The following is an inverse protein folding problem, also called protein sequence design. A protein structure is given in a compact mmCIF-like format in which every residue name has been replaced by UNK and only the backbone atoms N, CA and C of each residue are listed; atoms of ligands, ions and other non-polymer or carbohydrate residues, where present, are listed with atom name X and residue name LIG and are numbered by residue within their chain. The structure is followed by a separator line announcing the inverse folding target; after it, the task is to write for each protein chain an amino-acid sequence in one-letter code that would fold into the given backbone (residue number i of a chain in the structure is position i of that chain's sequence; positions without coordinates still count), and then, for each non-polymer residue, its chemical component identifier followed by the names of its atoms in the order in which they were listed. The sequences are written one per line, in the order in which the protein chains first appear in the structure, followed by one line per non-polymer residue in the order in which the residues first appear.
data_IF_107893657939
#
_entry.id   IF_107893657939
#
_cell.length_a   1.000
_cell.length_b   1.000
_cell.length_c   1.000
_cell.angle_alpha   90.00
_cell.angle_beta   90.00
_cell.angle_gamma   90.00
#
_symmetry.space_group_name_H-M   'P 1'
#
loop_
_entity.id
_entity.type
_entity.pdbx_description
1 polymer ?
2 non-polymer ?
3 water ?
#
# COMPACT_ATOMS: atom_id res chain seq x y z
N UNK A 25 0.57 8.17 -40.29
CA UNK A 25 -0.48 8.39 -41.30
C UNK A 25 -1.83 8.13 -40.66
N UNK A 26 -2.18 6.87 -40.37
CA UNK A 26 -3.62 6.56 -40.13
C UNK A 26 -3.88 5.14 -39.60
N UNK A 27 -4.62 5.01 -38.52
CA UNK A 27 -4.80 3.69 -37.92
C UNK A 27 -4.08 3.55 -36.59
N UNK A 28 -3.79 2.31 -36.21
CA UNK A 28 -3.29 2.00 -34.87
C UNK A 28 -1.78 2.01 -34.79
N UNK A 29 -1.26 2.75 -33.84
CA UNK A 29 0.16 2.89 -33.62
C UNK A 29 0.46 2.63 -32.20
N UNK A 30 1.72 2.36 -31.92
CA UNK A 30 2.23 2.25 -30.56
C UNK A 30 3.29 3.33 -30.33
N UNK A 31 3.29 3.86 -29.10
CA UNK A 31 4.14 5.00 -28.72
C UNK A 31 5.51 4.48 -28.41
N UNK A 32 6.53 5.08 -28.98
CA UNK A 32 7.91 4.73 -28.70
C UNK A 32 8.52 5.63 -27.60
N UNK A 33 7.77 6.61 -27.17
CA UNK A 33 8.18 7.52 -26.11
C UNK A 33 6.91 8.06 -25.48
N UNK A 34 7.03 8.63 -24.29
CA UNK A 34 5.90 9.26 -23.64
C UNK A 34 5.44 10.47 -24.45
N UNK A 35 4.17 10.50 -24.83
CA UNK A 35 3.69 11.56 -25.71
C UNK A 35 2.66 12.41 -25.02
N UNK A 36 2.77 13.71 -25.21
CA UNK A 36 1.73 14.63 -24.74
C UNK A 36 0.55 14.71 -25.71
N UNK A 37 -0.65 14.61 -25.17
CA UNK A 37 -1.88 14.86 -25.94
C UNK A 37 -2.56 16.11 -25.42
N UNK A 38 -2.97 16.95 -26.35
CA UNK A 38 -3.54 18.24 -26.01
C UNK A 38 -5.00 18.25 -26.29
N UNK A 39 -5.68 19.19 -25.67
CA UNK A 39 -7.11 19.24 -25.86
C UNK A 39 -7.54 20.05 -27.06
N UNK A 40 -6.61 20.65 -27.78
CA UNK A 40 -6.97 21.32 -29.03
C UNK A 40 -5.84 21.25 -30.01
N UNK A 41 -6.12 21.52 -31.28
CA UNK A 41 -5.04 21.58 -32.28
C UNK A 41 -3.93 22.58 -32.03
N UNK A 42 -4.16 23.59 -31.20
CA UNK A 42 -3.15 24.57 -30.86
C UNK A 42 -2.15 24.06 -29.83
N UNK A 43 -2.43 22.94 -29.16
CA UNK A 43 -1.49 22.35 -28.24
C UNK A 43 -1.02 23.27 -27.12
N UNK A 44 -1.98 23.95 -26.52
CA UNK A 44 -1.74 24.88 -25.45
C UNK A 44 -2.11 24.36 -24.08
N UNK A 45 -2.94 23.32 -24.03
CA UNK A 45 -3.35 22.73 -22.76
C UNK A 45 -3.31 21.23 -22.84
N UNK A 46 -2.55 20.64 -21.91
CA UNK A 46 -2.34 19.20 -21.85
C UNK A 46 -3.59 18.54 -21.39
N UNK A 47 -3.99 17.52 -22.12
CA UNK A 47 -5.15 16.73 -21.78
C UNK A 47 -4.78 15.41 -21.06
N UNK A 48 -3.87 14.64 -21.64
CA UNK A 48 -3.35 13.47 -20.96
C UNK A 48 -1.98 13.27 -21.56
N UNK A 49 -1.28 12.27 -21.05
CA UNK A 49 -0.01 11.85 -21.59
C UNK A 49 -0.09 10.36 -21.84
N UNK A 50 0.44 9.97 -22.99
CA UNK A 50 0.47 8.54 -23.37
C UNK A 50 1.87 7.94 -23.15
N UNK A 51 1.95 7.01 -22.21
CA UNK A 51 3.18 6.35 -21.85
C UNK A 51 3.69 5.58 -23.02
N UNK A 52 5.01 5.52 -23.09
CA UNK A 52 5.67 4.60 -24.02
C UNK A 52 4.98 3.25 -24.00
N UNK A 53 4.81 2.69 -25.18
CA UNK A 53 4.24 1.35 -25.28
C UNK A 53 2.73 1.37 -25.45
N UNK A 54 2.04 2.46 -25.10
CA UNK A 54 0.60 2.52 -25.35
C UNK A 54 0.28 2.57 -26.84
N UNK A 55 -0.92 2.12 -27.15
CA UNK A 55 -1.47 2.13 -28.48
C UNK A 55 -2.37 3.31 -28.67
N UNK A 56 -2.31 3.90 -29.85
CA UNK A 56 -3.21 5.00 -30.12
C UNK A 56 -3.69 4.92 -31.54
N UNK A 57 -4.86 5.49 -31.76
CA UNK A 57 -5.47 5.55 -33.09
C UNK A 57 -5.27 6.95 -33.64
N UNK A 58 -4.70 7.01 -34.82
CA UNK A 58 -4.47 8.26 -35.52
C UNK A 58 -5.57 8.42 -36.57
N UNK A 59 -6.33 9.52 -36.48
CA UNK A 59 -7.42 9.80 -37.41
C UNK A 59 -6.87 10.52 -38.61
N UNK A 60 -7.74 10.81 -39.57
CA UNK A 60 -7.34 11.63 -40.68
C UNK A 60 -7.61 13.13 -40.43
N UNK A 61 -8.02 13.50 -39.21
CA UNK A 61 -8.27 14.91 -38.90
C UNK A 61 -6.97 15.65 -38.51
N UNK A 62 -6.35 16.27 -39.50
CA UNK A 62 -5.20 17.14 -39.29
C UNK A 62 -5.68 18.58 -39.21
N UNK A 63 -5.16 19.32 -38.24
CA UNK A 63 -5.50 20.71 -38.09
C UNK A 63 -4.32 21.41 -37.45
N UNK A 64 -4.00 22.60 -37.95
CA UNK A 64 -2.86 23.32 -37.43
C UNK A 64 -1.67 22.35 -37.62
N UNK A 65 -0.78 22.21 -36.65
CA UNK A 65 0.30 21.28 -36.86
C UNK A 65 0.15 20.05 -35.97
N UNK A 66 -1.09 19.55 -35.89
CA UNK A 66 -1.43 18.43 -35.02
C UNK A 66 -2.48 17.55 -35.70
N UNK A 67 -2.71 16.36 -35.12
CA UNK A 67 -3.66 15.42 -35.65
C UNK A 67 -4.47 14.86 -34.49
N UNK A 68 -5.77 14.67 -34.71
CA UNK A 68 -6.64 14.10 -33.72
C UNK A 68 -6.37 12.61 -33.59
N UNK A 69 -6.26 12.17 -32.35
CA UNK A 69 -6.02 10.78 -32.01
C UNK A 69 -6.93 10.41 -30.87
N UNK A 70 -7.03 9.12 -30.60
CA UNK A 70 -7.51 8.66 -29.33
C UNK A 70 -6.66 7.50 -28.84
N UNK A 71 -6.52 7.38 -27.54
CA UNK A 71 -5.73 6.33 -26.97
C UNK A 71 -6.58 5.08 -26.87
N UNK A 72 -6.01 3.95 -27.24
CA UNK A 72 -6.78 2.70 -27.33
C UNK A 72 -7.29 2.12 -26.05
N UNK A 73 -6.53 2.28 -24.97
CA UNK A 73 -6.87 1.62 -23.73
C UNK A 73 -7.96 2.27 -22.90
N UNK A 74 -8.09 3.59 -23.02
CA UNK A 74 -9.10 4.35 -22.26
C UNK A 74 -9.97 5.21 -23.16
N UNK A 75 -9.85 5.05 -24.48
CA UNK A 75 -10.60 5.85 -25.44
C UNK A 75 -10.38 7.34 -25.34
N UNK A 76 -9.29 7.82 -24.73
CA UNK A 76 -9.16 9.22 -24.46
C UNK A 76 -8.82 9.97 -25.73
N UNK A 77 -9.62 10.99 -26.08
CA UNK A 77 -9.31 11.71 -27.32
C UNK A 77 -8.46 12.95 -27.09
N UNK A 78 -7.68 13.32 -28.10
CA UNK A 78 -6.89 14.51 -28.02
C UNK A 78 -6.15 14.77 -29.29
N UNK A 79 -5.19 15.67 -29.20
CA UNK A 79 -4.46 16.12 -30.33
C UNK A 79 -2.99 15.84 -30.08
N UNK A 80 -2.36 15.26 -31.09
CA UNK A 80 -0.95 14.96 -31.06
C UNK A 80 -0.22 15.86 -32.04
N UNK A 81 0.85 16.47 -31.59
CA UNK A 81 1.64 17.30 -32.46
C UNK A 81 2.24 16.43 -33.57
N UNK A 82 2.20 16.92 -34.82
CA UNK A 82 2.77 16.17 -35.93
C UNK A 82 4.25 15.91 -35.74
N UNK A 83 4.92 16.76 -34.96
CA UNK A 83 6.30 16.54 -34.58
C UNK A 83 6.57 15.25 -33.74
N UNK A 84 5.54 14.65 -33.17
CA UNK A 84 5.67 13.39 -32.46
C UNK A 84 5.40 12.18 -33.35
N UNK A 85 5.20 12.40 -34.66
CA UNK A 85 4.95 11.28 -35.55
C UNK A 85 6.10 10.31 -35.63
N UNK A 86 7.31 10.79 -35.42
CA UNK A 86 8.47 9.92 -35.42
C UNK A 86 8.52 8.99 -34.21
N UNK A 87 7.69 9.26 -33.23
CA UNK A 87 7.64 8.41 -32.06
C UNK A 87 6.48 7.45 -32.12
N UNK A 88 5.88 7.30 -33.31
CA UNK A 88 4.76 6.36 -33.51
C UNK A 88 5.23 5.27 -34.40
N UNK A 89 5.02 4.05 -33.97
CA UNK A 89 5.34 2.90 -34.80
C UNK A 89 4.04 2.15 -35.10
N UNK A 90 3.83 1.69 -36.35
CA UNK A 90 2.57 1.00 -36.67
C UNK A 90 2.44 -0.23 -35.80
N UNK A 91 1.27 -0.48 -35.29
CA UNK A 91 1.07 -1.68 -34.48
C UNK A 91 0.92 -2.89 -35.39
N UNK A 92 1.55 -4.00 -35.06
CA UNK A 92 1.36 -5.23 -35.82
C UNK A 92 0.46 -6.18 -35.05
N UNK A 93 0.27 -5.92 -33.76
CA UNK A 93 -0.63 -6.67 -32.90
C UNK A 93 -1.59 -5.65 -32.32
N UNK A 94 -2.88 -5.73 -32.66
CA UNK A 94 -3.82 -4.73 -32.16
C UNK A 94 -4.06 -4.84 -30.68
N UNK A 95 -4.29 -3.72 -30.01
CA UNK A 95 -4.59 -3.70 -28.59
C UNK A 95 -5.91 -4.46 -28.39
N UNK A 96 -5.90 -5.37 -27.43
CA UNK A 96 -7.11 -6.10 -27.02
C UNK A 96 -7.18 -6.03 -25.49
N UNK A 97 -8.29 -5.53 -24.97
CA UNK A 97 -8.37 -5.26 -23.54
C UNK A 97 -8.48 -6.57 -22.79
N UNK A 98 -7.74 -6.67 -21.69
CA UNK A 98 -7.81 -7.78 -20.77
C UNK A 98 -9.03 -7.64 -19.85
N UNK A 99 -9.52 -8.78 -19.40
CA UNK A 99 -10.67 -8.86 -18.51
C UNK A 99 -10.17 -9.31 -17.15
N UNK A 100 -10.62 -8.62 -16.10
CA UNK A 100 -10.28 -8.96 -14.75
C UNK A 100 -11.55 -9.25 -13.96
N UNK A 101 -11.57 -10.35 -13.23
CA UNK A 101 -12.59 -10.58 -12.21
C UNK A 101 -12.31 -9.70 -10.97
N UNK A 102 -13.33 -9.57 -10.14
CA UNK A 102 -13.27 -8.81 -8.90
C UNK A 102 -12.17 -9.38 -7.99
N UNK A 103 -12.01 -10.69 -8.00
CA UNK A 103 -10.98 -11.33 -7.18
C UNK A 103 -9.56 -11.12 -7.71
N UNK A 104 -9.41 -11.14 -9.03
CA UNK A 104 -8.14 -10.78 -9.63
C UNK A 104 -7.74 -9.34 -9.32
N UNK A 105 -8.71 -8.45 -9.39
CA UNK A 105 -8.47 -7.07 -9.04
C UNK A 105 -8.05 -6.95 -7.59
N UNK A 106 -8.77 -7.61 -6.69
CA UNK A 106 -8.42 -7.53 -5.28
C UNK A 106 -6.96 -7.96 -5.01
N UNK A 107 -6.52 -9.00 -5.68
CA UNK A 107 -5.15 -9.47 -5.54
C UNK A 107 -4.10 -8.49 -5.96
N UNK A 108 -4.46 -7.50 -6.80
CA UNK A 108 -3.49 -6.58 -7.36
C UNK A 108 -3.50 -5.23 -6.67
N UNK A 109 -4.42 -5.02 -5.72
CA UNK A 109 -4.49 -3.71 -5.08
C UNK A 109 -3.25 -3.36 -4.27
N UNK A 110 -2.53 -4.33 -3.76
CA UNK A 110 -1.30 -4.05 -3.00
C UNK A 110 -0.28 -3.38 -3.89
N UNK A 111 -0.15 -3.87 -5.12
CA UNK A 111 0.72 -3.26 -6.10
C UNK A 111 0.27 -1.85 -6.48
N UNK A 112 -1.04 -1.64 -6.57
CA UNK A 112 -1.56 -0.33 -6.92
C UNK A 112 -1.20 0.69 -5.86
N UNK A 113 -1.44 0.31 -4.61
CA UNK A 113 -1.03 1.15 -3.50
C UNK A 113 0.47 1.38 -3.48
N UNK A 114 1.23 0.32 -3.68
CA UNK A 114 2.70 0.49 -3.69
C UNK A 114 3.16 1.45 -4.78
N UNK A 115 2.50 1.42 -5.93
CA UNK A 115 2.81 2.38 -7.00
C UNK A 115 2.70 3.81 -6.52
N UNK A 116 1.62 4.11 -5.78
CA UNK A 116 1.44 5.48 -5.35
C UNK A 116 2.47 5.87 -4.30
N UNK A 117 2.88 4.91 -3.46
CA UNK A 117 3.88 5.24 -2.46
C UNK A 117 5.23 5.44 -3.09
N UNK A 118 5.57 4.63 -4.09
CA UNK A 118 6.81 4.82 -4.81
C UNK A 118 6.80 6.19 -5.52
N UNK A 119 5.66 6.57 -6.06
CA UNK A 119 5.50 7.87 -6.74
C UNK A 119 5.71 9.04 -5.79
N UNK A 120 5.24 8.87 -4.57
CA UNK A 120 5.35 9.92 -3.54
C UNK A 120 6.80 10.13 -3.12
N UNK A 121 7.63 9.12 -3.32
CA UNK A 121 9.04 9.21 -2.97
C UNK A 121 9.84 9.97 -3.98
N UNK A 122 9.31 10.19 -5.18
CA UNK A 122 10.03 10.95 -6.19
C UNK A 122 9.67 12.42 -6.08
N UNK A 123 10.60 13.29 -6.44
CA UNK A 123 10.23 14.70 -6.55
C UNK A 123 9.08 14.82 -7.55
N UNK A 124 8.06 15.54 -7.16
CA UNK A 124 6.86 15.63 -8.00
C UNK A 124 6.10 16.91 -7.65
N UNK A 125 5.42 17.44 -8.65
CA UNK A 125 4.46 18.51 -8.41
C UNK A 125 3.17 18.22 -9.15
N UNK A 126 2.14 18.98 -8.85
CA UNK A 126 0.85 18.72 -9.44
C UNK A 126 0.86 19.26 -10.86
N UNK A 127 0.56 18.42 -11.81
CA UNK A 127 0.59 18.84 -13.23
C UNK A 127 -0.74 18.46 -13.86
N UNK A 128 -1.52 19.45 -14.31
CA UNK A 128 -2.75 19.18 -15.03
C UNK A 128 -2.42 18.41 -16.29
N UNK A 129 -3.12 17.30 -16.50
CA UNK A 129 -2.85 16.36 -17.60
C UNK A 129 -1.74 15.39 -17.33
N UNK A 130 -1.14 15.48 -16.14
CA UNK A 130 -0.03 14.63 -15.80
C UNK A 130 -0.41 13.18 -15.57
N UNK A 131 0.20 12.30 -16.34
CA UNK A 131 -0.24 10.92 -16.42
C UNK A 131 0.91 9.91 -16.45
N UNK A 132 2.09 10.30 -16.93
CA UNK A 132 3.21 9.36 -17.05
C UNK A 132 4.18 9.43 -15.91
N UNK A 133 4.16 10.52 -15.16
CA UNK A 133 5.05 10.60 -14.01
C UNK A 133 6.34 11.31 -14.36
N UNK A 134 6.99 11.88 -13.36
CA UNK A 134 6.64 11.84 -11.93
C UNK A 134 5.55 12.80 -11.50
N UNK A 135 5.14 13.72 -12.38
CA UNK A 135 4.21 14.78 -12.01
C UNK A 135 2.82 14.39 -12.49
N UNK A 136 1.90 14.23 -11.54
CA UNK A 136 0.55 13.79 -11.79
C UNK A 136 -0.50 14.80 -11.44
N UNK A 137 -1.67 14.65 -12.07
CA UNK A 137 -2.89 15.24 -11.54
C UNK A 137 -3.62 14.16 -10.79
N UNK A 138 -4.70 14.49 -10.13
CA UNK A 138 -5.32 13.50 -9.22
C UNK A 138 -5.76 12.23 -9.90
N UNK A 139 -6.53 12.37 -10.98
CA UNK A 139 -7.06 11.24 -11.74
C UNK A 139 -5.96 10.59 -12.57
N UNK A 140 -4.93 11.36 -12.93
CA UNK A 140 -3.77 10.76 -13.62
C UNK A 140 -3.01 9.77 -12.76
N UNK A 141 -2.86 10.10 -11.47
CA UNK A 141 -2.21 9.21 -10.56
C UNK A 141 -3.03 7.96 -10.40
N UNK A 142 -4.35 8.11 -10.33
CA UNK A 142 -5.19 6.91 -10.17
C UNK A 142 -5.04 6.04 -11.42
N UNK A 143 -5.08 6.65 -12.58
CA UNK A 143 -4.98 5.84 -13.80
C UNK A 143 -3.64 5.16 -13.91
N UNK A 144 -2.57 5.89 -13.61
CA UNK A 144 -1.23 5.34 -13.69
C UNK A 144 -1.02 4.20 -12.69
N UNK A 145 -1.59 4.34 -11.50
CA UNK A 145 -1.42 3.32 -10.47
C UNK A 145 -2.14 2.03 -10.79
N UNK A 146 -3.38 2.13 -11.25
CA UNK A 146 -4.09 0.92 -11.69
C UNK A 146 -3.50 0.38 -12.96
N UNK A 147 -3.03 1.23 -13.87
CA UNK A 147 -2.47 0.68 -15.10
C UNK A 147 -1.14 -0.03 -14.82
N UNK A 148 -0.47 0.29 -13.70
CA UNK A 148 0.79 -0.38 -13.34
C UNK A 148 0.59 -1.88 -13.06
N UNK A 149 -0.65 -2.28 -12.82
CA UNK A 149 -1.01 -3.69 -12.76
C UNK A 149 -1.82 -4.21 -13.95
N UNK A 150 -2.02 -3.34 -14.94
CA UNK A 150 -2.72 -3.71 -16.15
C UNK A 150 -4.22 -3.44 -16.09
N UNK A 151 -4.67 -2.74 -15.07
CA UNK A 151 -6.10 -2.38 -14.94
C UNK A 151 -6.30 -0.99 -15.46
N UNK A 152 -7.20 -0.83 -16.44
CA UNK A 152 -7.49 0.46 -17.05
C UNK A 152 -8.73 1.13 -16.46
N UNK A 153 -8.55 2.35 -16.00
CA UNK A 153 -9.61 3.23 -15.58
C UNK A 153 -9.69 4.29 -16.66
N UNK A 154 -10.87 4.89 -16.77
CA UNK A 154 -10.96 6.10 -17.56
C UNK A 154 -10.13 7.21 -16.96
N UNK A 155 -9.90 8.24 -17.73
CA UNK A 155 -8.88 9.23 -17.36
C UNK A 155 -9.34 10.30 -16.40
N UNK A 156 -10.59 10.74 -16.48
CA UNK A 156 -11.02 11.88 -15.65
C UNK A 156 -11.71 11.45 -14.38
N UNK A 157 -11.63 12.28 -13.34
CA UNK A 157 -12.19 11.90 -12.05
C UNK A 157 -13.68 11.61 -12.13
N UNK A 158 -14.42 12.40 -12.90
CA UNK A 158 -15.87 12.18 -13.02
C UNK A 158 -16.17 10.86 -13.74
N UNK A 159 -15.31 10.48 -14.68
CA UNK A 159 -15.44 9.21 -15.37
C UNK A 159 -15.12 8.03 -14.43
N UNK A 160 -14.09 8.23 -13.61
CA UNK A 160 -13.73 7.19 -12.60
C UNK A 160 -14.84 6.96 -11.61
N UNK A 161 -15.53 8.03 -11.26
CA UNK A 161 -16.69 7.90 -10.39
C UNK A 161 -17.82 7.11 -11.06
N UNK A 162 -18.05 7.38 -12.35
CA UNK A 162 -19.08 6.67 -13.09
C UNK A 162 -18.72 5.23 -13.38
N UNK A 163 -17.44 4.94 -13.40
CA UNK A 163 -16.94 3.63 -13.82
C UNK A 163 -16.84 2.64 -12.67
N UNK A 164 -16.62 3.16 -11.47
CA UNK A 164 -16.53 2.33 -10.29
C UNK A 164 -17.94 2.06 -9.73
N UNK A 165 -18.00 1.11 -8.81
CA UNK A 165 -19.23 0.76 -8.11
C UNK A 165 -19.33 1.68 -6.91
N UNK A 166 -20.40 2.50 -6.84
CA UNK A 166 -20.49 3.34 -5.67
C UNK A 166 -20.63 2.55 -4.41
N UNK A 167 -19.92 2.96 -3.38
CA UNK A 167 -20.06 2.40 -2.06
C UNK A 167 -20.22 3.51 -1.05
N UNK A 168 -20.60 3.15 0.15
CA UNK A 168 -20.67 4.14 1.22
C UNK A 168 -19.27 4.41 1.76
N UNK A 169 -19.14 5.54 2.42
CA UNK A 169 -17.88 5.91 3.05
C UNK A 169 -17.51 4.85 4.10
N UNK A 170 -18.51 4.34 4.80
CA UNK A 170 -18.27 3.31 5.81
C UNK A 170 -17.67 2.05 5.21
N UNK A 171 -17.94 1.78 3.95
CA UNK A 171 -17.51 0.56 3.28
C UNK A 171 -16.10 0.69 2.70
N UNK A 172 -15.49 1.87 2.78
CA UNK A 172 -14.18 2.05 2.19
C UNK A 172 -13.18 1.04 2.72
N UNK A 173 -12.43 0.43 1.79
CA UNK A 173 -11.29 -0.44 2.12
C UNK A 173 -10.11 -0.12 1.22
N UNK A 174 -8.93 -0.54 1.63
CA UNK A 174 -7.71 -0.21 0.88
C UNK A 174 -7.89 -0.48 -0.63
N UNK A 175 -7.57 0.49 -1.46
CA UNK A 175 -7.64 0.33 -2.89
C UNK A 175 -8.91 0.84 -3.50
N UNK A 176 -9.88 1.27 -2.68
CA UNK A 176 -11.03 1.98 -3.18
C UNK A 176 -10.69 3.42 -3.52
N UNK A 177 -11.52 4.04 -4.36
CA UNK A 177 -11.36 5.44 -4.73
C UNK A 177 -12.27 6.32 -3.89
N UNK A 178 -11.77 7.48 -3.53
CA UNK A 178 -12.52 8.45 -2.75
C UNK A 178 -12.67 9.65 -3.68
N UNK A 179 -13.90 10.14 -3.80
CA UNK A 179 -14.23 11.22 -4.71
C UNK A 179 -14.63 12.46 -3.96
N UNK A 180 -14.23 13.60 -4.52
CA UNK A 180 -14.48 14.90 -3.95
C UNK A 180 -14.97 15.81 -5.06
N UNK A 181 -15.75 16.82 -4.68
CA UNK A 181 -16.10 17.86 -5.64
C UNK A 181 -17.30 18.58 -5.11
N UNK A 182 -18.18 19.08 -5.95
CA UNK A 182 -19.40 19.72 -5.42
C UNK A 182 -20.51 18.72 -5.64
N UNK A 183 -21.73 19.12 -5.36
CA UNK A 183 -22.85 18.22 -5.50
C UNK A 183 -23.03 17.88 -6.98
N UNK A 184 -22.38 18.67 -7.87
CA UNK A 184 -22.54 18.64 -9.36
C UNK A 184 -21.74 17.50 -10.04
N UNK A 185 -20.50 17.29 -9.60
CA UNK A 185 -19.64 16.23 -10.14
C UNK A 185 -18.36 16.14 -9.32
N UNK A 186 -17.69 15.00 -9.49
CA UNK A 186 -16.39 14.78 -8.91
C UNK A 186 -15.38 15.52 -9.77
N UNK A 187 -14.53 16.27 -9.09
CA UNK A 187 -13.40 16.94 -9.71
C UNK A 187 -12.07 16.55 -9.08
N UNK A 188 -12.07 15.69 -8.06
CA UNK A 188 -10.88 15.23 -7.38
C UNK A 188 -11.10 13.80 -6.88
N UNK A 189 -10.01 13.06 -6.83
CA UNK A 189 -10.01 11.65 -6.48
C UNK A 189 -8.74 11.28 -5.73
N UNK A 190 -8.87 10.31 -4.82
CA UNK A 190 -7.74 9.72 -4.13
C UNK A 190 -7.98 8.26 -3.90
N UNK A 191 -6.93 7.61 -3.43
CA UNK A 191 -6.91 6.16 -3.24
C UNK A 191 -6.91 5.88 -1.76
N UNK A 192 -7.93 5.16 -1.29
CA UNK A 192 -8.04 4.84 0.10
C UNK A 192 -7.01 3.87 0.62
N UNK A 193 -6.57 4.14 1.85
CA UNK A 193 -5.60 3.30 2.52
C UNK A 193 -6.27 2.59 3.68
N UNK A 194 -6.37 3.27 4.82
CA UNK A 194 -6.97 2.67 6.01
C UNK A 194 -7.32 3.74 7.01
N UNK A 195 -8.43 3.50 7.70
CA UNK A 195 -8.81 4.30 8.87
C UNK A 195 -8.83 5.79 8.56
N UNK A 196 -9.40 6.10 7.41
CA UNK A 196 -9.59 7.48 7.02
C UNK A 196 -8.52 8.04 6.12
N UNK A 197 -7.36 7.38 6.05
CA UNK A 197 -6.24 7.89 5.28
C UNK A 197 -6.35 7.52 3.83
N UNK A 198 -5.92 8.42 2.97
CA UNK A 198 -5.89 8.17 1.55
C UNK A 198 -4.71 8.91 0.95
N UNK A 199 -4.29 8.45 -0.22
CA UNK A 199 -3.19 9.06 -0.92
C UNK A 199 -3.71 9.69 -2.21
N UNK A 200 -3.18 10.84 -2.54
CA UNK A 200 -3.68 11.60 -3.69
C UNK A 200 -2.62 12.57 -4.16
N UNK A 201 -2.70 12.97 -5.41
CA UNK A 201 -1.97 14.11 -5.90
C UNK A 201 -2.91 15.31 -5.87
N UNK A 202 -2.49 16.37 -5.20
CA UNK A 202 -3.31 17.55 -5.01
C UNK A 202 -2.58 18.85 -5.43
N UNK A 203 -3.40 19.80 -5.85
CA UNK A 203 -2.90 21.02 -6.41
C UNK A 203 -2.24 21.99 -5.45
N UNK A 204 -1.64 23.02 -6.02
CA UNK A 204 -0.86 24.02 -5.29
C UNK A 204 -1.75 24.90 -4.45
N UNK A 205 -2.95 25.18 -4.93
CA UNK A 205 -3.84 26.13 -4.28
C UNK A 205 -4.43 25.68 -2.96
N UNK A 206 -5.09 24.52 -2.97
CA UNK A 206 -5.75 23.95 -1.79
C UNK A 206 -4.95 22.80 -1.14
N UNK A 207 -4.07 22.17 -1.92
CA UNK A 207 -3.42 20.95 -1.50
C UNK A 207 -1.94 21.08 -1.29
N UNK A 208 -1.27 20.00 -1.65
CA UNK A 208 0.13 19.80 -1.30
C UNK A 208 1.07 19.99 -2.47
N UNK A 209 0.53 20.34 -3.63
CA UNK A 209 1.31 20.45 -4.86
C UNK A 209 2.07 19.17 -5.15
N UNK A 210 1.33 18.09 -5.21
CA UNK A 210 1.92 16.79 -5.44
C UNK A 210 1.29 15.73 -4.57
N UNK A 211 1.98 14.61 -4.51
CA UNK A 211 1.44 13.42 -3.91
C UNK A 211 1.61 13.48 -2.41
N UNK A 212 0.56 13.13 -1.72
CA UNK A 212 0.60 13.11 -0.27
C UNK A 212 -0.54 12.34 0.29
N UNK A 213 -0.53 12.26 1.62
CA UNK A 213 -1.50 11.50 2.39
C UNK A 213 -2.33 12.42 3.26
N UNK A 214 -3.65 12.23 3.19
CA UNK A 214 -4.59 13.00 3.98
C UNK A 214 -5.59 12.08 4.67
N UNK A 215 -6.43 12.66 5.51
CA UNK A 215 -7.32 11.89 6.31
C UNK A 215 -8.71 12.49 6.18
N UNK A 216 -9.71 11.60 6.12
CA UNK A 216 -11.09 11.98 6.02
C UNK A 216 -11.63 12.22 7.40
N UNK A 217 -11.24 13.33 7.97
CA UNK A 217 -11.55 13.64 9.36
C UNK A 217 -11.45 15.12 9.60
N UNK A 218 -12.31 15.63 10.47
CA UNK A 218 -12.20 17.00 10.94
C UNK A 218 -11.03 17.20 11.90
N UNK A 219 -10.45 16.11 12.38
CA UNK A 219 -9.24 16.17 13.19
C UNK A 219 -7.97 16.30 12.35
N UNK A 220 -8.11 16.40 11.03
CA UNK A 220 -6.94 16.51 10.16
C UNK A 220 -6.35 17.92 10.16
N UNK A 221 -5.21 18.06 9.49
CA UNK A 221 -4.65 19.37 9.21
C UNK A 221 -5.50 20.15 8.21
N UNK A 222 -5.05 21.35 7.88
CA UNK A 222 -5.81 22.28 7.05
C UNK A 222 -6.09 21.70 5.68
N UNK A 223 -5.09 21.05 5.11
CA UNK A 223 -5.27 20.43 3.82
C UNK A 223 -6.33 19.35 3.91
N UNK A 224 -6.20 18.47 4.90
CA UNK A 224 -7.14 17.39 5.07
C UNK A 224 -8.54 17.93 5.25
N UNK A 225 -8.66 18.99 6.03
CA UNK A 225 -9.95 19.63 6.22
C UNK A 225 -10.50 20.28 4.93
N UNK A 226 -9.66 20.87 4.10
CA UNK A 226 -10.16 21.44 2.83
C UNK A 226 -10.84 20.35 1.97
N UNK A 227 -10.24 19.17 1.91
CA UNK A 227 -10.72 18.08 1.08
C UNK A 227 -11.90 17.35 1.70
N UNK A 228 -11.86 17.18 3.00
CA UNK A 228 -12.88 16.44 3.69
C UNK A 228 -14.24 17.12 3.52
N UNK A 229 -14.25 18.45 3.54
CA UNK A 229 -15.44 19.25 3.32
C UNK A 229 -16.01 19.13 1.92
N UNK A 230 -15.24 18.59 0.97
CA UNK A 230 -15.65 18.40 -0.40
C UNK A 230 -15.92 16.95 -0.71
N UNK A 231 -15.87 16.09 0.30
CA UNK A 231 -16.05 14.68 0.07
C UNK A 231 -17.41 14.39 -0.54
N UNK A 232 -17.45 13.65 -1.66
CA UNK A 232 -18.70 13.25 -2.32
C UNK A 232 -19.07 11.81 -2.04
N UNK A 233 -18.09 10.92 -2.06
CA UNK A 233 -18.40 9.51 -2.02
C UNK A 233 -17.19 8.69 -2.37
N UNK A 234 -17.45 7.45 -2.71
CA UNK A 234 -16.44 6.41 -2.77
C UNK A 234 -16.85 5.39 -3.82
N UNK A 235 -15.86 4.76 -4.44
CA UNK A 235 -16.11 3.79 -5.46
C UNK A 235 -15.14 2.66 -5.42
N UNK A 236 -15.63 1.47 -5.75
CA UNK A 236 -14.81 0.29 -5.83
C UNK A 236 -14.57 -0.09 -7.28
N UNK A 237 -13.31 -0.37 -7.60
CA UNK A 237 -12.95 -0.87 -8.93
C UNK A 237 -13.33 -2.32 -9.02
N UNK A 238 -14.23 -2.65 -9.95
CA UNK A 238 -14.71 -4.01 -10.07
C UNK A 238 -14.49 -4.60 -11.45
N UNK A 239 -13.95 -3.81 -12.37
CA UNK A 239 -13.65 -4.29 -13.69
C UNK A 239 -12.65 -3.32 -14.30
N UNK A 240 -11.99 -3.79 -15.35
CA UNK A 240 -11.09 -2.95 -16.14
C UNK A 240 -11.82 -2.42 -17.33
N UNK A 241 -11.39 -1.26 -17.83
CA UNK A 241 -12.10 -0.57 -18.91
C UNK A 241 -12.03 -1.40 -20.19
N UNK A 242 -13.16 -1.54 -20.85
CA UNK A 242 -13.24 -2.17 -22.18
C UNK A 242 -13.56 -1.07 -23.19
N UNK A 243 -12.68 -0.86 -24.15
CA UNK A 243 -12.89 0.21 -25.11
C UNK A 243 -14.20 0.12 -25.90
N UNK A 244 -14.71 1.28 -26.32
CA UNK A 244 -15.94 1.32 -27.09
C UNK A 244 -15.73 0.61 -28.42
N UNK A 245 -16.80 -0.02 -28.90
CA UNK A 245 -16.83 -0.66 -30.22
C UNK A 245 -16.51 0.33 -31.37
N UNK A 246 -15.68 -0.14 -32.30
CA UNK A 246 -15.38 0.57 -33.56
N UNK B 25 -4.48 -17.22 37.41
CA UNK B 25 -3.83 -18.42 38.06
C UNK B 25 -3.11 -19.23 36.97
N UNK B 26 -3.81 -19.84 36.00
CA UNK B 26 -3.16 -20.92 35.20
C UNK B 26 -3.97 -21.45 34.01
N UNK B 27 -3.36 -21.53 32.85
CA UNK B 27 -4.11 -21.89 31.64
C UNK B 27 -4.26 -20.71 30.71
N UNK B 28 -5.29 -20.75 29.88
CA UNK B 28 -5.50 -19.80 28.83
C UNK B 28 -6.38 -18.66 29.27
N UNK B 29 -5.90 -17.45 29.02
CA UNK B 29 -6.56 -16.20 29.36
C UNK B 29 -6.57 -15.34 28.13
N UNK B 30 -7.43 -14.33 28.15
CA UNK B 30 -7.43 -13.29 27.14
C UNK B 30 -7.13 -11.99 27.81
N UNK B 31 -6.42 -11.14 27.09
CA UNK B 31 -5.96 -9.82 27.57
C UNK B 31 -7.12 -8.83 27.47
N UNK B 32 -7.34 -8.06 28.53
CA UNK B 32 -8.31 -6.98 28.52
C UNK B 32 -7.70 -5.62 28.24
N UNK B 33 -6.38 -5.57 28.10
CA UNK B 33 -5.68 -4.38 27.80
C UNK B 33 -4.41 -4.83 27.10
N UNK B 34 -3.71 -3.91 26.46
CA UNK B 34 -2.41 -4.17 25.86
C UNK B 34 -1.43 -4.45 27.00
N UNK B 35 -0.77 -5.61 26.99
CA UNK B 35 0.14 -5.99 28.05
C UNK B 35 1.56 -6.09 27.54
N UNK B 36 2.52 -5.66 28.35
CA UNK B 36 3.94 -5.82 28.07
C UNK B 36 4.43 -7.18 28.56
N UNK B 37 5.16 -7.89 27.70
CA UNK B 37 5.85 -9.13 28.08
C UNK B 37 7.32 -8.84 28.04
N UNK B 38 8.02 -9.34 29.05
CA UNK B 38 9.45 -9.06 29.24
C UNK B 38 10.27 -10.30 29.04
N UNK B 39 11.55 -10.10 28.82
CA UNK B 39 12.41 -11.22 28.56
C UNK B 39 13.01 -11.86 29.76
N UNK B 40 12.66 -11.39 30.95
CA UNK B 40 13.13 -11.99 32.20
C UNK B 40 12.15 -11.66 33.30
N UNK B 41 12.19 -12.42 34.43
CA UNK B 41 11.29 -12.16 35.55
C UNK B 41 11.49 -10.79 36.17
N UNK B 42 12.63 -10.16 35.91
CA UNK B 42 12.89 -8.80 36.46
C UNK B 42 12.12 -7.71 35.71
N UNK B 43 11.62 -8.05 34.53
CA UNK B 43 10.82 -7.12 33.73
C UNK B 43 11.55 -5.81 33.42
N UNK B 44 12.81 -5.94 33.04
CA UNK B 44 13.63 -4.83 32.65
C UNK B 44 13.72 -4.56 31.16
N UNK B 45 13.38 -5.57 30.35
CA UNK B 45 13.50 -5.42 28.91
C UNK B 45 12.33 -6.12 28.22
N UNK B 46 11.72 -5.36 27.32
CA UNK B 46 10.49 -5.76 26.63
C UNK B 46 10.80 -6.80 25.60
N UNK B 47 10.02 -7.89 25.58
CA UNK B 47 10.16 -8.94 24.57
C UNK B 47 9.13 -8.75 23.45
N UNK B 48 7.88 -8.53 23.84
CA UNK B 48 6.81 -8.28 22.91
C UNK B 48 5.70 -7.58 23.69
N UNK B 49 4.64 -7.24 23.00
CA UNK B 49 3.48 -6.69 23.62
C UNK B 49 2.28 -7.39 23.08
N UNK B 50 1.37 -7.71 23.97
CA UNK B 50 0.14 -8.46 23.65
C UNK B 50 -1.05 -7.54 23.60
N UNK B 51 -1.55 -7.32 22.39
CA UNK B 51 -2.72 -6.47 22.16
C UNK B 51 -3.94 -7.00 22.90
N UNK B 52 -4.76 -6.07 23.34
CA UNK B 52 -5.94 -6.39 23.99
C UNK B 52 -6.74 -7.36 23.12
N UNK B 53 -7.28 -8.39 23.74
CA UNK B 53 -8.03 -9.39 23.01
C UNK B 53 -7.23 -10.63 22.69
N UNK B 54 -5.89 -10.55 22.68
CA UNK B 54 -5.10 -11.75 22.41
C UNK B 54 -5.21 -12.76 23.56
N UNK B 55 -4.90 -13.99 23.23
CA UNK B 55 -4.88 -15.04 24.17
C UNK B 55 -3.50 -15.38 24.63
N UNK B 56 -3.41 -15.69 25.91
CA UNK B 56 -2.12 -16.16 26.39
C UNK B 56 -2.24 -17.26 27.38
N UNK B 57 -1.18 -18.08 27.44
CA UNK B 57 -1.11 -19.22 28.34
C UNK B 57 -0.25 -18.88 29.53
N UNK B 58 -0.85 -19.00 30.72
CA UNK B 58 -0.12 -18.72 31.94
C UNK B 58 0.39 -20.04 32.49
N UNK B 59 1.69 -20.10 32.67
CA UNK B 59 2.32 -21.31 33.22
C UNK B 59 2.35 -21.21 34.74
N UNK B 60 2.75 -22.29 35.39
CA UNK B 60 2.90 -22.34 36.83
C UNK B 60 4.24 -21.75 37.30
N UNK B 61 5.05 -21.26 36.36
CA UNK B 61 6.38 -20.76 36.70
C UNK B 61 6.42 -19.30 37.15
N UNK B 62 6.21 -19.08 38.45
CA UNK B 62 6.21 -17.76 39.05
C UNK B 62 7.60 -17.53 39.55
N UNK B 63 8.12 -16.34 39.31
CA UNK B 63 9.46 -16.00 39.75
C UNK B 63 9.53 -14.52 39.96
N UNK B 64 10.07 -14.10 41.09
CA UNK B 64 10.18 -12.68 41.39
C UNK B 64 8.72 -12.21 41.49
N UNK B 65 8.36 -11.14 40.80
CA UNK B 65 6.99 -10.71 40.77
C UNK B 65 6.37 -10.83 39.36
N UNK B 66 6.68 -11.95 38.70
CA UNK B 66 6.23 -12.23 37.37
C UNK B 66 6.00 -13.71 37.15
N UNK B 67 5.29 -14.00 36.06
CA UNK B 67 5.02 -15.36 35.71
C UNK B 67 5.37 -15.56 34.26
N UNK B 68 5.87 -16.74 33.95
CA UNK B 68 6.15 -17.09 32.59
C UNK B 68 4.86 -17.39 31.85
N UNK B 69 4.77 -16.80 30.66
CA UNK B 69 3.63 -17.02 29.79
C UNK B 69 4.10 -17.29 28.37
N UNK B 70 3.18 -17.70 27.53
CA UNK B 70 3.41 -17.58 26.09
C UNK B 70 2.13 -17.14 25.41
N UNK B 71 2.27 -16.38 24.32
CA UNK B 71 1.10 -15.91 23.61
C UNK B 71 0.62 -17.03 22.68
N UNK B 72 -0.69 -17.22 22.60
CA UNK B 72 -1.25 -18.35 21.87
C UNK B 72 -1.07 -18.28 20.36
N UNK B 73 -1.11 -17.07 19.81
CA UNK B 73 -1.18 -16.95 18.36
C UNK B 73 0.17 -17.11 17.65
N UNK B 74 1.24 -16.83 18.37
CA UNK B 74 2.59 -16.89 17.82
C UNK B 74 3.57 -17.68 18.66
N UNK B 75 3.06 -18.35 19.69
CA UNK B 75 3.89 -19.09 20.63
C UNK B 75 4.98 -18.28 21.32
N UNK B 76 4.86 -16.96 21.40
CA UNK B 76 5.98 -16.18 21.86
C UNK B 76 6.05 -16.17 23.35
N UNK B 77 7.20 -16.54 23.92
CA UNK B 77 7.33 -16.68 25.38
C UNK B 77 7.81 -15.40 26.02
N UNK B 78 7.43 -15.22 27.27
CA UNK B 78 7.85 -14.04 27.98
C UNK B 78 7.37 -14.09 29.40
N UNK B 79 7.58 -12.97 30.08
CA UNK B 79 7.28 -12.83 31.47
C UNK B 79 6.28 -11.72 31.61
N UNK B 80 5.21 -12.01 32.35
CA UNK B 80 4.17 -11.07 32.59
C UNK B 80 4.19 -10.69 34.05
N UNK B 81 4.12 -9.41 34.32
CA UNK B 81 4.09 -8.96 35.69
C UNK B 81 2.86 -9.49 36.40
N UNK B 82 2.99 -9.87 37.66
CA UNK B 82 1.81 -10.32 38.42
C UNK B 82 0.79 -9.21 38.56
N UNK B 83 1.25 -7.97 38.52
CA UNK B 83 0.37 -6.80 38.53
C UNK B 83 -0.55 -6.68 37.33
N UNK B 84 -0.27 -7.41 36.25
CA UNK B 84 -1.16 -7.44 35.09
C UNK B 84 -2.17 -8.56 35.12
N UNK B 85 -2.22 -9.31 36.22
CA UNK B 85 -3.23 -10.36 36.34
C UNK B 85 -4.67 -9.85 36.32
N UNK B 86 -4.89 -8.64 36.79
CA UNK B 86 -6.22 -8.05 36.72
C UNK B 86 -6.71 -7.77 35.32
N UNK B 87 -5.78 -7.75 34.38
CA UNK B 87 -6.10 -7.55 32.95
C UNK B 87 -6.22 -8.85 32.19
N UNK B 88 -6.27 -9.98 32.93
CA UNK B 88 -6.47 -11.30 32.33
C UNK B 88 -7.80 -11.89 32.70
N UNK B 89 -8.54 -12.31 31.69
CA UNK B 89 -9.84 -12.93 31.90
C UNK B 89 -9.67 -14.37 31.46
N UNK B 90 -10.29 -15.31 32.18
CA UNK B 90 -10.19 -16.69 31.66
C UNK B 90 -10.87 -16.87 30.33
N UNK B 91 -10.23 -17.59 29.41
CA UNK B 91 -10.77 -17.80 28.07
C UNK B 91 -11.83 -18.91 28.19
N UNK B 92 -13.00 -18.73 27.65
CA UNK B 92 -14.00 -19.79 27.64
C UNK B 92 -14.00 -20.40 26.26
N UNK B 93 -13.39 -19.71 25.31
CA UNK B 93 -13.28 -20.20 23.95
C UNK B 93 -11.80 -20.22 23.63
N UNK B 94 -11.21 -21.40 23.41
CA UNK B 94 -9.76 -21.39 23.18
C UNK B 94 -9.37 -20.90 21.81
N UNK B 95 -8.20 -20.29 21.74
CA UNK B 95 -7.71 -19.78 20.49
C UNK B 95 -7.49 -20.97 19.56
N UNK B 96 -7.98 -20.85 18.34
CA UNK B 96 -7.75 -21.84 17.29
C UNK B 96 -7.37 -21.06 16.02
N UNK B 97 -6.23 -21.44 15.45
CA UNK B 97 -5.68 -20.66 14.36
C UNK B 97 -6.48 -20.86 13.09
N UNK B 98 -6.75 -19.77 12.39
CA UNK B 98 -7.36 -19.82 11.08
C UNK B 98 -6.34 -20.21 10.04
N UNK B 99 -6.86 -20.76 8.96
CA UNK B 99 -6.10 -21.19 7.84
C UNK B 99 -6.37 -20.27 6.68
N UNK B 100 -5.30 -19.79 6.08
CA UNK B 100 -5.40 -18.94 4.89
C UNK B 100 -4.66 -19.59 3.73
N UNK B 101 -5.33 -19.71 2.58
CA UNK B 101 -4.65 -20.04 1.34
C UNK B 101 -3.80 -18.89 0.83
N UNK B 102 -2.90 -19.20 -0.10
CA UNK B 102 -2.00 -18.22 -0.70
C UNK B 102 -2.82 -17.11 -1.34
N UNK B 103 -3.88 -17.52 -2.03
CA UNK B 103 -4.81 -16.63 -2.69
C UNK B 103 -5.53 -15.68 -1.72
N UNK B 104 -6.01 -16.21 -0.60
CA UNK B 104 -6.66 -15.36 0.40
C UNK B 104 -5.68 -14.35 0.96
N UNK B 105 -4.44 -14.78 1.19
CA UNK B 105 -3.42 -13.89 1.64
C UNK B 105 -3.20 -12.78 0.64
N UNK B 106 -3.05 -13.15 -0.64
CA UNK B 106 -2.74 -12.15 -1.66
C UNK B 106 -3.78 -11.03 -1.67
N UNK B 107 -5.04 -11.40 -1.47
CA UNK B 107 -6.14 -10.45 -1.44
C UNK B 107 -6.09 -9.44 -0.30
N UNK B 108 -5.36 -9.78 0.77
CA UNK B 108 -5.28 -8.97 1.95
C UNK B 108 -4.05 -8.07 2.03
N UNK B 109 -3.11 -8.23 1.10
CA UNK B 109 -1.87 -7.53 1.19
C UNK B 109 -2.07 -6.01 1.10
N UNK B 110 -3.07 -5.56 0.35
CA UNK B 110 -3.31 -4.11 0.23
C UNK B 110 -3.58 -3.53 1.63
N UNK B 111 -4.38 -4.25 2.41
CA UNK B 111 -4.67 -3.81 3.78
C UNK B 111 -3.44 -3.86 4.65
N UNK B 112 -2.58 -4.85 4.47
CA UNK B 112 -1.35 -4.93 5.23
C UNK B 112 -0.46 -3.72 4.96
N UNK B 113 -0.26 -3.42 3.70
CA UNK B 113 0.55 -2.24 3.32
C UNK B 113 -0.08 -0.96 3.88
N UNK B 114 -1.39 -0.84 3.74
CA UNK B 114 -2.10 0.33 4.24
C UNK B 114 -1.91 0.52 5.73
N UNK B 115 -1.87 -0.58 6.47
CA UNK B 115 -1.62 -0.52 7.90
C UNK B 115 -0.30 0.14 8.19
N UNK B 116 0.73 -0.23 7.44
CA UNK B 116 2.07 0.29 7.68
C UNK B 116 2.11 1.77 7.31
N UNK B 117 1.37 2.14 6.27
CA UNK B 117 1.31 3.54 5.87
C UNK B 117 0.63 4.38 6.93
N UNK B 118 -0.50 3.90 7.43
CA UNK B 118 -1.23 4.55 8.53
C UNK B 118 -0.29 4.70 9.75
N UNK B 119 0.46 3.66 10.07
CA UNK B 119 1.37 3.69 11.22
C UNK B 119 2.45 4.75 11.03
N UNK B 120 2.93 4.87 9.79
CA UNK B 120 3.97 5.86 9.50
C UNK B 120 3.46 7.29 9.72
N UNK B 121 2.16 7.49 9.67
CA UNK B 121 1.60 8.83 9.83
C UNK B 121 1.47 9.22 11.27
N UNK B 122 1.61 8.29 12.19
CA UNK B 122 1.53 8.63 13.60
C UNK B 122 2.93 8.91 14.13
N UNK B 123 3.03 9.78 15.13
CA UNK B 123 4.31 9.94 15.82
C UNK B 123 4.74 8.59 16.39
N UNK B 124 5.98 8.24 16.08
CA UNK B 124 6.52 6.93 16.45
C UNK B 124 8.03 6.96 16.52
N UNK B 125 8.58 6.13 17.38
CA UNK B 125 9.99 5.92 17.41
C UNK B 125 10.29 4.43 17.48
N UNK B 126 11.53 4.07 17.26
CA UNK B 126 11.86 2.65 17.26
C UNK B 126 11.90 2.11 18.67
N UNK B 127 11.21 1.02 18.92
CA UNK B 127 11.18 0.42 20.22
C UNK B 127 11.34 -1.08 20.10
N UNK B 128 12.43 -1.60 20.60
CA UNK B 128 12.60 -3.06 20.62
C UNK B 128 11.54 -3.64 21.52
N UNK B 129 10.86 -4.63 20.96
CA UNK B 129 9.70 -5.23 21.59
C UNK B 129 8.36 -4.58 21.26
N UNK B 130 8.39 -3.48 20.54
CA UNK B 130 7.22 -2.72 20.17
C UNK B 130 6.34 -3.44 19.17
N UNK B 131 5.12 -3.71 19.57
CA UNK B 131 4.24 -4.60 18.81
C UNK B 131 2.83 -4.07 18.68
N UNK B 132 2.36 -3.26 19.64
CA UNK B 132 0.94 -2.77 19.63
C UNK B 132 0.81 -1.38 19.03
N UNK B 133 1.90 -0.65 18.93
CA UNK B 133 1.85 0.66 18.30
C UNK B 133 1.66 1.74 19.35
N UNK B 134 2.09 2.97 19.06
CA UNK B 134 2.60 3.44 17.80
C UNK B 134 4.07 3.15 17.58
N UNK B 135 4.78 2.71 18.63
CA UNK B 135 6.21 2.50 18.53
C UNK B 135 6.54 1.03 18.28
N UNK B 136 7.13 0.75 17.12
CA UNK B 136 7.42 -0.61 16.71
C UNK B 136 8.90 -0.89 16.59
N UNK B 137 9.23 -2.15 16.66
CA UNK B 137 10.49 -2.62 16.10
C UNK B 137 10.22 -3.17 14.71
N UNK B 138 11.26 -3.63 14.04
CA UNK B 138 11.08 -4.00 12.62
C UNK B 138 10.09 -5.17 12.44
N UNK B 139 10.33 -6.24 13.19
CA UNK B 139 9.52 -7.42 13.09
C UNK B 139 8.17 -7.24 13.77
N UNK B 140 8.08 -6.35 14.78
CA UNK B 140 6.81 -6.09 15.39
C UNK B 140 5.85 -5.35 14.45
N UNK B 141 6.38 -4.44 13.62
CA UNK B 141 5.54 -3.78 12.62
C UNK B 141 5.02 -4.78 11.64
N UNK B 142 5.87 -5.72 11.23
CA UNK B 142 5.42 -6.80 10.32
C UNK B 142 4.33 -7.58 10.95
N UNK B 143 4.53 -8.01 12.18
CA UNK B 143 3.53 -8.84 12.82
C UNK B 143 2.22 -8.10 12.96
N UNK B 144 2.30 -6.84 13.39
CA UNK B 144 1.11 -6.05 13.64
C UNK B 144 0.36 -5.81 12.33
N UNK B 145 1.08 -5.56 11.25
CA UNK B 145 0.47 -5.28 9.97
C UNK B 145 -0.27 -6.48 9.41
N UNK B 146 0.38 -7.66 9.40
CA UNK B 146 -0.32 -8.86 8.96
C UNK B 146 -1.42 -9.25 9.94
N UNK B 147 -1.21 -9.05 11.21
CA UNK B 147 -2.29 -9.44 12.14
C UNK B 147 -3.54 -8.55 11.98
N UNK B 148 -3.36 -7.34 11.48
CA UNK B 148 -4.48 -6.43 11.27
C UNK B 148 -5.50 -7.00 10.26
N UNK B 149 -5.10 -8.00 9.47
CA UNK B 149 -6.00 -8.71 8.60
C UNK B 149 -6.25 -10.19 9.04
N UNK B 150 -5.69 -10.56 10.19
CA UNK B 150 -5.89 -11.87 10.75
C UNK B 150 -4.84 -12.90 10.42
N UNK B 151 -3.75 -12.48 9.78
CA UNK B 151 -2.68 -13.38 9.40
C UNK B 151 -1.61 -13.25 10.46
N UNK B 152 -1.22 -14.37 11.03
CA UNK B 152 -0.22 -14.38 12.09
C UNK B 152 1.13 -14.79 11.54
N UNK B 153 2.12 -13.95 11.83
CA UNK B 153 3.54 -14.24 11.63
C UNK B 153 4.16 -14.53 12.99
N UNK B 154 5.23 -15.32 13.00
CA UNK B 154 6.02 -15.37 14.21
C UNK B 154 6.58 -13.97 14.51
N UNK B 155 7.05 -13.77 15.74
CA UNK B 155 7.39 -12.44 16.24
C UNK B 155 8.75 -11.86 15.85
N UNK B 156 9.79 -12.68 15.79
CA UNK B 156 11.15 -12.21 15.53
C UNK B 156 11.51 -12.28 14.07
N UNK B 157 12.38 -11.37 13.61
CA UNK B 157 12.79 -11.34 12.21
C UNK B 157 13.37 -12.66 11.71
N UNK B 158 14.22 -13.33 12.51
CA UNK B 158 14.79 -14.61 12.07
C UNK B 158 13.70 -15.68 11.93
N UNK B 159 12.69 -15.60 12.79
CA UNK B 159 11.56 -16.54 12.67
C UNK B 159 10.73 -16.28 11.44
N UNK B 160 10.53 -14.99 11.12
CA UNK B 160 9.80 -14.59 9.93
C UNK B 160 10.53 -15.06 8.68
N UNK B 161 11.85 -15.04 8.70
CA UNK B 161 12.62 -15.50 7.58
C UNK B 161 12.41 -17.00 7.43
N UNK B 162 12.37 -17.70 8.56
CA UNK B 162 12.22 -19.16 8.49
C UNK B 162 10.79 -19.59 8.13
N UNK B 163 9.83 -18.70 8.37
CA UNK B 163 8.40 -19.01 8.21
C UNK B 163 7.90 -18.73 6.81
N UNK B 164 8.49 -17.74 6.17
CA UNK B 164 8.13 -17.37 4.81
C UNK B 164 8.83 -18.30 3.82
N UNK B 165 8.37 -18.24 2.57
CA UNK B 165 8.94 -18.97 1.46
C UNK B 165 10.04 -18.13 0.89
N UNK B 166 11.31 -18.61 0.91
CA UNK B 166 12.40 -17.82 0.33
C UNK B 166 12.16 -17.59 -1.13
N UNK B 167 12.35 -16.35 -1.55
CA UNK B 167 12.30 -15.98 -2.95
C UNK B 167 13.54 -15.18 -3.27
N UNK B 168 13.81 -15.02 -4.56
CA UNK B 168 14.92 -14.18 -4.99
C UNK B 168 14.49 -12.72 -4.91
N UNK B 169 15.48 -11.85 -4.82
CA UNK B 169 15.24 -10.41 -4.82
C UNK B 169 14.47 -10.02 -6.10
N UNK B 170 14.82 -10.64 -7.21
CA UNK B 170 14.16 -10.38 -8.50
C UNK B 170 12.66 -10.66 -8.45
N UNK B 171 12.27 -11.64 -7.63
CA UNK B 171 10.88 -12.06 -7.52
C UNK B 171 10.07 -11.21 -6.56
N UNK B 172 10.70 -10.27 -5.87
CA UNK B 172 9.96 -9.43 -4.93
C UNK B 172 8.75 -8.75 -5.54
N UNK B 173 7.62 -8.83 -4.85
CA UNK B 173 6.40 -8.11 -5.19
C UNK B 173 5.83 -7.51 -3.92
N UNK B 174 4.95 -6.54 -4.07
CA UNK B 174 4.31 -5.88 -2.94
C UNK B 174 3.77 -6.84 -1.92
N UNK B 175 4.14 -6.61 -0.67
CA UNK B 175 3.69 -7.44 0.42
C UNK B 175 4.62 -8.58 0.78
N UNK B 176 5.69 -8.77 0.04
CA UNK B 176 6.73 -9.70 0.42
C UNK B 176 7.60 -9.06 1.53
N UNK B 177 8.35 -9.88 2.24
CA UNK B 177 9.25 -9.42 3.30
C UNK B 177 10.68 -9.41 2.79
N UNK B 178 11.42 -8.39 3.20
CA UNK B 178 12.80 -8.23 2.83
C UNK B 178 13.57 -8.42 4.15
N UNK B 179 14.60 -9.28 4.10
CA UNK B 179 15.41 -9.58 5.26
C UNK B 179 16.83 -9.06 5.15
N UNK B 180 17.33 -8.58 6.28
CA UNK B 180 18.66 -7.99 6.42
C UNK B 180 19.34 -8.58 7.65
N UNK B 181 20.66 -8.67 7.59
CA UNK B 181 21.40 -9.11 8.74
C UNK B 181 22.82 -9.43 8.43
N UNK B 182 23.39 -10.31 9.25
CA UNK B 182 24.71 -10.93 9.01
C UNK B 182 24.53 -12.09 8.06
N UNK B 183 25.63 -12.71 7.62
CA UNK B 183 25.54 -13.97 6.88
C UNK B 183 24.92 -15.07 7.75
N UNK B 184 24.89 -14.88 9.09
CA UNK B 184 24.40 -15.91 10.03
C UNK B 184 22.90 -15.87 10.22
N UNK B 185 22.35 -14.67 10.41
CA UNK B 185 20.92 -14.60 10.60
C UNK B 185 20.31 -13.22 10.33
N UNK B 186 19.01 -13.25 10.07
CA UNK B 186 18.23 -12.03 9.86
C UNK B 186 18.00 -11.34 11.18
N UNK B 187 18.32 -10.06 11.23
CA UNK B 187 18.07 -9.24 12.41
C UNK B 187 17.14 -8.06 12.10
N UNK B 188 16.79 -7.89 10.83
CA UNK B 188 15.95 -6.78 10.40
C UNK B 188 15.07 -7.22 9.26
N UNK B 189 13.91 -6.61 9.17
CA UNK B 189 12.90 -7.00 8.17
C UNK B 189 12.12 -5.75 7.73
N UNK B 190 11.70 -5.75 6.47
CA UNK B 190 10.82 -4.75 5.95
C UNK B 190 9.81 -5.33 5.00
N UNK B 191 8.88 -4.49 4.60
CA UNK B 191 7.75 -4.89 3.74
C UNK B 191 7.93 -4.28 2.38
N UNK B 192 8.08 -5.12 1.37
CA UNK B 192 8.29 -4.62 0.03
C UNK B 192 7.10 -3.93 -0.57
N UNK B 193 7.40 -2.86 -1.30
CA UNK B 193 6.39 -2.05 -1.93
C UNK B 193 6.53 -2.27 -3.43
N UNK B 194 7.39 -1.51 -4.09
CA UNK B 194 7.56 -1.64 -5.53
C UNK B 194 8.85 -1.02 -5.93
N UNK B 195 9.45 -1.56 -6.97
CA UNK B 195 10.64 -0.95 -7.59
C UNK B 195 11.79 -0.64 -6.62
N UNK B 196 12.06 -1.57 -5.74
CA UNK B 196 13.16 -1.44 -4.81
C UNK B 196 12.76 -0.81 -3.49
N UNK B 197 11.59 -0.17 -3.43
CA UNK B 197 11.18 0.48 -2.18
C UNK B 197 10.51 -0.49 -1.20
N UNK B 198 10.69 -0.19 0.07
CA UNK B 198 10.15 -1.00 1.14
C UNK B 198 9.96 -0.09 2.34
N UNK B 199 9.01 -0.50 3.18
CA UNK B 199 8.67 0.23 4.38
C UNK B 199 9.11 -0.62 5.59
N UNK B 200 9.65 0.05 6.58
CA UNK B 200 10.17 -0.63 7.73
C UNK B 200 10.25 0.31 8.90
N UNK B 201 10.29 -0.27 10.09
CA UNK B 201 10.67 0.52 11.28
C UNK B 201 12.13 0.23 11.53
N UNK B 202 12.93 1.28 11.63
CA UNK B 202 14.37 1.17 11.78
C UNK B 202 14.89 1.99 12.95
N UNK B 203 16.00 1.52 13.51
CA UNK B 203 16.58 2.08 14.72
C UNK B 203 17.19 3.46 14.59
N UNK B 204 17.47 4.04 15.75
CA UNK B 204 18.00 5.39 15.85
C UNK B 204 19.43 5.46 15.30
N UNK B 205 20.24 4.42 15.52
CA UNK B 205 21.66 4.46 15.15
C UNK B 205 21.91 4.46 13.66
N UNK B 206 21.43 3.44 12.98
CA UNK B 206 21.64 3.27 11.53
C UNK B 206 20.46 3.78 10.71
N UNK B 207 19.27 3.83 11.30
CA UNK B 207 18.05 4.10 10.56
C UNK B 207 17.36 5.40 10.85
N UNK B 208 16.04 5.35 10.83
CA UNK B 208 15.18 6.53 10.87
C UNK B 208 14.52 6.76 12.21
N UNK B 209 14.84 5.95 13.18
CA UNK B 209 14.18 5.96 14.47
C UNK B 209 12.68 5.91 14.33
N UNK B 210 12.21 4.89 13.63
CA UNK B 210 10.81 4.77 13.37
C UNK B 210 10.52 4.30 11.96
N UNK B 211 9.26 4.44 11.59
CA UNK B 211 8.75 3.93 10.33
C UNK B 211 9.13 4.84 9.18
N UNK B 212 9.66 4.25 8.12
CA UNK B 212 9.99 5.04 6.94
C UNK B 212 10.22 4.12 5.78
N UNK B 213 10.56 4.74 4.67
CA UNK B 213 10.64 4.04 3.39
C UNK B 213 12.05 4.14 2.88
N UNK B 214 12.59 3.02 2.44
CA UNK B 214 13.92 2.99 1.90
C UNK B 214 13.95 2.22 0.57
N UNK B 215 15.10 2.25 -0.08
CA UNK B 215 15.23 1.64 -1.36
C UNK B 215 16.36 0.62 -1.34
N UNK B 216 16.15 -0.50 -2.03
CA UNK B 216 17.22 -1.48 -2.22
C UNK B 216 18.09 -1.08 -3.38
N UNK B 217 18.90 -0.04 -3.18
CA UNK B 217 19.73 0.49 -4.25
C UNK B 217 20.93 1.20 -3.65
N UNK B 218 21.99 1.30 -4.43
CA UNK B 218 23.10 2.16 -4.05
C UNK B 218 22.87 3.62 -4.45
N UNK B 219 21.84 3.88 -5.26
CA UNK B 219 21.44 5.25 -5.58
C UNK B 219 20.66 5.88 -4.43
N UNK B 220 20.43 5.14 -3.35
CA UNK B 220 19.65 5.65 -2.24
C UNK B 220 20.40 6.62 -1.37
N UNK B 221 19.73 7.21 -0.39
CA UNK B 221 20.42 7.99 0.61
C UNK B 221 21.23 7.08 1.53
N UNK B 222 21.82 7.69 2.56
CA UNK B 222 22.77 7.01 3.41
C UNK B 222 22.11 5.90 4.22
N UNK B 223 20.90 6.12 4.69
CA UNK B 223 20.19 5.06 5.39
C UNK B 223 19.90 3.92 4.43
N UNK B 224 19.39 4.21 3.25
CA UNK B 224 19.14 3.14 2.30
C UNK B 224 20.37 2.29 2.07
N UNK B 225 21.53 2.93 1.91
CA UNK B 225 22.74 2.20 1.59
C UNK B 225 23.17 1.29 2.73
N UNK B 226 23.03 1.76 3.99
CA UNK B 226 23.46 0.96 5.11
C UNK B 226 22.69 -0.34 5.19
N UNK B 227 21.37 -0.26 4.98
CA UNK B 227 20.55 -1.46 4.95
C UNK B 227 20.80 -2.32 3.70
N UNK B 228 20.96 -1.70 2.56
CA UNK B 228 21.13 -2.44 1.35
C UNK B 228 22.34 -3.34 1.47
N UNK B 229 23.41 -2.81 2.08
CA UNK B 229 24.62 -3.57 2.26
C UNK B 229 24.44 -4.80 3.16
N UNK B 230 23.34 -4.86 3.89
CA UNK B 230 23.08 -5.98 4.79
C UNK B 230 21.95 -6.88 4.28
N UNK B 231 21.53 -6.63 3.04
CA UNK B 231 20.43 -7.38 2.49
C UNK B 231 20.77 -8.86 2.46
N UNK B 232 19.92 -9.68 3.05
CA UNK B 232 20.09 -11.12 3.02
C UNK B 232 19.24 -11.79 1.99
N UNK B 233 18.02 -11.34 1.82
CA UNK B 233 17.11 -12.07 1.01
C UNK B 233 15.68 -11.64 1.21
N UNK B 234 14.76 -12.48 0.76
CA UNK B 234 13.34 -12.09 0.68
C UNK B 234 12.48 -13.30 0.95
N UNK B 235 11.26 -13.06 1.45
CA UNK B 235 10.35 -14.13 1.69
C UNK B 235 8.94 -13.77 1.37
N UNK B 236 8.18 -14.76 0.94
CA UNK B 236 6.75 -14.58 0.69
C UNK B 236 5.91 -15.25 1.78
N UNK B 237 4.91 -14.53 2.29
CA UNK B 237 3.99 -15.09 3.23
C UNK B 237 3.00 -15.94 2.47
N UNK B 238 3.00 -17.24 2.76
CA UNK B 238 2.15 -18.16 2.04
C UNK B 238 1.15 -18.90 2.90
N UNK B 239 1.25 -18.69 4.20
CA UNK B 239 0.36 -19.27 5.19
C UNK B 239 0.39 -18.41 6.42
N UNK B 240 -0.58 -18.64 7.28
CA UNK B 240 -0.67 -18.04 8.62
C UNK B 240 -0.12 -19.04 9.60
N UNK B 241 0.49 -18.53 10.66
CA UNK B 241 1.13 -19.36 11.67
C UNK B 241 0.16 -20.27 12.39
N UNK B 242 0.54 -21.54 12.52
CA UNK B 242 -0.24 -22.55 13.25
C UNK B 242 0.58 -22.84 14.51
N UNK B 243 0.03 -22.57 15.69
CA UNK B 243 0.85 -22.80 16.89
C UNK B 243 1.24 -24.25 17.08
N UNK B 244 2.31 -24.47 17.84
CA UNK B 244 2.74 -25.79 18.26
C UNK B 244 1.66 -26.57 18.97
N UNK B 245 1.66 -27.89 18.80
CA UNK B 245 0.80 -28.82 19.55
C UNK B 245 1.13 -28.83 21.06
N UNK B 246 0.08 -28.79 21.88
CA UNK B 246 0.18 -28.90 23.34
X LIG C 1 -1.48 5.31 -17.58
X LIG C 1 -2.07 6.38 -16.86
X LIG C 1 0.02 5.34 -17.31
X LIG C 1 0.63 6.55 -17.74
X LIG C 1 0.70 4.16 -18.02
X LIG C 1 2.06 4.09 -17.62
X LIG D 1 -3.40 14.41 8.38
X LIG D 1 -4.11 15.62 8.17
X LIG D 1 -2.34 14.27 7.29
X LIG D 1 -1.31 15.20 7.55
X LIG D 1 -1.82 12.83 7.12
X LIG D 1 -0.96 12.40 8.16
X LIG E 1 -2.16 -7.20 17.17
X LIG E 1 -2.92 -5.98 17.16
X LIG E 1 -0.68 -6.89 17.02
X LIG E 1 -0.15 -6.16 18.13
X LIG E 1 0.04 -8.22 16.80
X LIG E 1 1.36 -8.02 16.43
#
# INVERSE_FOLDING_TARGET
XGSDKIHHHHHHXVRLSEAEVQNPKLGEYQCLADLNLFDSPECTRLATQSASGRHLWVTSNHQNLAVEVYLCEDDYPGWLSLSDFDSLQPATVPYQAATFSESEIKKLLAEVIAFTQKAMQQSNYYLWGGTVGPNYDCSGLMQAAFASVGIWLPRDAYQQEGFTQPITIAELVAGDLVFFGTSQKATHVGLYLADGYYIHSSGKDQGRDGIGIDILSEQGDAVSLSYYQQLRGAGRVFKSYEPQRR
XGSDKIHHHHHHXVRLSEAEVQNPKLGEYQCLADLNLFDSPECTRLATQSASGRHLWVTSNHQNLAVEVYLCEDDYPGWLSLSDFDSLQPATVPYQAATFSESEIKKLLAEVIAFTQKAMQQSNYYLWGGTVGPNYDCSGLMQAAFASVGIWLPRDAYQQEGFTQPITIAELVAGDLVFFGTSQKATHVGLYLADGYYIHSSGKDQGRDGIGIDILSEQGDAVSLSYYQQLRGAGRVFKSYEPQRR
GOL C1 O1 C2 O2 C3 O3
GOL C1 O1 C2 O2 C3 O3
GOL C1 O1 C2 O2 C3 O3
#
